data_IF_136088163887
#
_entry.id   IF_136088163887
#
_cell.length_a   1.000
_cell.length_b   1.000
_cell.length_c   1.000
_cell.angle_alpha   90.00
_cell.angle_beta   90.00
_cell.angle_gamma   90.00
#
_symmetry.space_group_name_H-M   'P 1'
#
loop_
_entity.id
_entity.type
_entity.pdbx_description
1 polymer ?
#
# COMPACT_ATOMS: atom_id res chain seq x y z
N UNK A 1 -39.59 45.63 38.39
CA UNK A 1 -38.93 44.50 37.15
C UNK A 1 -37.71 44.32 38.37
N UNK A 2 -38.10 42.44 38.14
CA UNK A 2 -37.55 41.34 38.65
C UNK A 2 -36.47 41.25 38.27
N UNK A 3 -35.03 40.90 38.82
CA UNK A 3 -33.98 40.15 38.05
C UNK A 3 -32.86 39.61 38.81
N UNK A 4 -33.49 38.50 39.63
CA UNK A 4 -32.26 37.63 40.19
C UNK A 4 -32.38 36.57 39.21
N UNK A 5 -31.01 36.12 39.35
CA UNK A 5 -30.52 35.11 38.72
C UNK A 5 -28.88 34.60 39.32
N UNK A 6 -28.34 33.77 40.03
CA UNK A 6 -27.38 33.73 40.53
C UNK A 6 -26.71 32.34 39.51
N UNK A 7 -26.18 31.86 39.34
CA UNK A 7 -25.24 30.90 38.99
C UNK A 7 -23.49 30.52 39.05
N UNK A 8 -23.48 30.03 40.13
CA UNK A 8 -22.78 29.34 40.63
C UNK A 8 -22.24 27.75 39.92
N UNK A 9 -21.42 28.06 39.26
CA UNK A 9 -20.78 26.77 38.63
C UNK A 9 -19.25 26.88 38.77
N UNK A 10 -18.79 26.59 39.98
CA UNK A 10 -17.39 25.99 40.21
C UNK A 10 -16.62 25.08 39.25
N UNK A 11 -16.04 25.02 38.44
CA UNK A 11 -15.27 23.90 37.43
C UNK A 11 -14.39 23.40 38.51
N UNK A 12 -14.50 22.24 39.28
CA UNK A 12 -13.61 21.70 39.78
C UNK A 12 -12.00 21.34 38.92
N UNK A 13 -11.19 21.47 39.62
CA UNK A 13 -10.05 21.07 38.62
C UNK A 13 -9.72 19.54 38.97
N UNK A 14 -10.24 18.55 38.42
CA UNK A 14 -9.76 17.34 38.59
C UNK A 14 -8.40 16.79 37.84
N UNK A 15 -7.63 17.34 38.62
CA UNK A 15 -6.78 16.57 38.20
C UNK A 15 -6.68 14.81 38.67
N UNK A 16 -6.13 14.69 37.42
CA UNK A 16 -6.06 12.72 37.45
C UNK A 16 -4.44 12.55 37.67
N UNK A 17 -3.80 12.31 38.57
CA UNK A 17 -2.16 11.54 38.84
C UNK A 17 -1.84 10.48 38.46
N UNK A 18 -0.75 10.05 37.86
CA UNK A 18 -0.01 8.95 37.98
C UNK A 18 -0.93 7.24 37.14
N UNK A 19 -0.55 6.88 36.20
CA UNK A 19 0.70 6.01 36.05
C UNK A 19 1.66 6.14 34.89
N UNK A 20 2.64 6.85 34.66
CA UNK A 20 3.81 6.32 33.88
C UNK A 20 4.56 5.24 34.13
N UNK A 21 4.08 4.01 33.86
CA UNK A 21 4.67 2.89 33.80
C UNK A 21 5.78 2.58 32.74
N UNK A 22 7.30 2.90 32.85
CA UNK A 22 8.21 2.69 31.96
C UNK A 22 7.97 0.88 31.97
N UNK A 23 7.10 0.83 30.85
CA UNK A 23 7.48 -0.77 30.61
C UNK A 23 8.64 -1.22 29.83
N UNK A 24 9.74 -1.47 30.76
CA UNK A 24 10.99 -1.93 30.72
C UNK A 24 10.94 -2.99 29.96
N UNK A 25 10.75 -3.07 28.77
CA UNK A 25 10.88 -4.62 27.69
C UNK A 25 12.00 -5.30 27.99
N UNK A 26 12.03 -5.83 28.30
CA UNK A 26 12.99 -7.12 29.00
C UNK A 26 13.14 -7.59 27.73
N UNK A 27 14.16 -7.58 27.07
CA UNK A 27 14.27 -8.37 25.11
C UNK A 27 14.67 -9.68 25.67
N UNK A 28 13.85 -10.62 25.70
CA UNK A 28 14.21 -11.88 26.02
C UNK A 28 14.75 -12.55 24.25
N UNK A 29 16.26 -12.94 24.80
CA UNK A 29 16.42 -12.94 22.80
C UNK A 29 15.95 -14.67 22.45
N UNK A 30 15.38 -15.51 23.12
CA UNK A 30 14.99 -16.55 22.89
C UNK A 30 13.14 -17.15 22.60
N UNK A 31 12.47 -16.03 23.04
CA UNK A 31 11.31 -16.32 22.52
C UNK A 31 10.73 -16.64 21.05
N UNK A 32 9.54 -16.95 21.23
CA UNK A 32 8.80 -17.31 19.56
C UNK A 32 9.02 -16.01 18.80
N UNK A 33 8.95 -15.98 17.65
CA UNK A 33 8.94 -14.14 16.73
C UNK A 33 7.75 -14.02 17.41
N UNK A 34 7.19 -13.86 17.56
CA UNK A 34 5.64 -13.10 17.71
C UNK A 34 5.50 -11.94 16.79
N UNK A 35 5.06 -12.43 15.42
CA UNK A 35 4.80 -11.65 14.13
C UNK A 35 3.87 -10.58 14.29
N UNK A 36 4.20 -9.37 13.86
CA UNK A 36 3.27 -8.09 14.25
C UNK A 36 1.90 -8.83 13.24
N UNK A 37 1.05 -8.62 13.84
CA UNK A 37 -0.28 -8.47 12.91
C UNK A 37 -0.20 -7.38 11.60
N UNK A 38 -0.46 -8.42 10.49
CA UNK A 38 -0.40 -7.69 9.42
C UNK A 38 -1.74 -6.54 8.93
N UNK A 39 -1.32 -5.16 9.06
CA UNK A 39 -2.16 -4.48 8.51
C UNK A 39 -3.13 -4.52 7.36
N UNK A 40 -4.07 -4.29 7.56
CA UNK A 40 -4.96 -4.40 6.22
C UNK A 40 -4.82 -3.64 5.29
N UNK A 41 -4.65 -4.60 4.36
CA UNK A 41 -4.67 -3.58 2.61
C UNK A 41 -5.58 -2.49 2.43
N UNK A 42 -5.16 -1.35 2.09
CA UNK A 42 -6.13 -0.27 1.28
C UNK A 42 -6.15 -0.62 0.22
N UNK A 43 -7.37 -0.83 -0.43
CA UNK A 43 -7.42 -0.47 -2.18
C UNK A 43 -8.25 1.00 -2.52
N UNK A 44 -7.20 1.44 -3.65
CA UNK A 44 -7.50 2.08 -4.07
C UNK A 44 -9.04 2.75 -4.99
N UNK A 45 -9.34 3.33 -4.38
CA UNK A 45 -10.69 3.83 -5.46
C UNK A 45 -10.98 3.68 -6.94
N UNK A 46 -11.93 3.63 -7.39
CA UNK A 46 -11.70 4.40 -8.97
C UNK A 46 -11.88 5.90 -8.85
N UNK A 47 -12.48 6.45 -8.17
CA UNK A 47 -12.06 8.20 -8.14
C UNK A 47 -10.74 8.35 -8.07
N UNK A 48 -10.22 7.98 -6.87
CA UNK A 48 -8.39 8.24 -7.18
C UNK A 48 -7.99 8.11 -7.97
N UNK A 49 -7.63 6.74 -8.65
CA UNK A 49 -7.45 6.27 -9.79
C UNK A 49 -7.47 7.14 -11.04
N UNK A 50 -8.54 7.88 -11.28
CA UNK A 50 -8.45 8.88 -12.00
C UNK A 50 -8.06 10.24 -12.17
N UNK A 51 -7.71 10.71 -10.34
CA UNK A 51 -6.84 11.54 -9.98
C UNK A 51 -5.28 11.28 -10.04
N UNK A 52 -4.99 10.18 -9.91
CA UNK A 52 -3.10 9.77 -10.20
C UNK A 52 -3.14 9.29 -11.76
N UNK A 53 -4.21 9.27 -12.19
CA UNK A 53 -3.26 8.39 -13.94
C UNK A 53 -3.21 9.51 -14.80
N UNK A 54 -3.08 10.47 -14.76
CA UNK A 54 -2.38 11.69 -15.73
C UNK A 54 -0.88 11.67 -15.00
N UNK A 55 -0.63 11.40 -13.63
CA UNK A 55 0.57 11.60 -13.13
C UNK A 55 1.57 10.09 -12.83
N UNK A 56 0.64 9.14 -13.48
CA UNK A 56 0.87 8.03 -13.91
C UNK A 56 1.78 7.80 -15.35
N UNK A 57 0.95 8.53 -16.26
CA UNK A 57 0.95 8.67 -17.64
C UNK A 57 2.16 9.74 -18.64
N UNK A 58 2.62 10.56 -17.48
CA UNK A 58 3.17 11.73 -17.88
C UNK A 58 4.80 10.85 -17.89
N UNK A 59 5.86 11.34 -18.73
CA UNK A 59 7.23 11.02 -19.33
C UNK A 59 8.33 11.50 -17.77
N UNK A 60 7.49 12.53 -16.79
CA UNK A 60 8.60 13.48 -16.05
C UNK A 60 7.78 12.71 -15.01
N UNK A 61 8.90 12.82 -13.97
CA UNK A 61 8.02 12.50 -12.57
C UNK A 61 7.53 14.02 -12.23
N UNK A 62 6.22 14.09 -11.84
CA UNK A 62 5.64 15.23 -10.87
C UNK A 62 6.49 16.10 -9.67
N UNK A 63 6.37 17.26 -9.97
CA UNK A 63 6.97 18.12 -9.34
C UNK A 63 6.33 17.93 -7.63
N UNK A 64 6.77 18.57 -6.35
CA UNK A 64 6.15 18.73 -5.00
C UNK A 64 4.78 19.08 -5.21
N UNK A 65 4.99 20.33 -6.33
CA UNK A 65 3.76 21.24 -6.32
C UNK A 65 2.41 20.39 -6.75
N UNK A 66 2.57 19.70 -7.74
CA UNK A 66 1.49 18.49 -8.56
C UNK A 66 1.27 17.72 -7.61
N UNK A 67 2.18 16.95 -6.65
CA UNK A 67 1.93 16.16 -5.77
C UNK A 67 1.06 16.53 -4.70
N UNK A 68 1.64 18.31 -4.51
CA UNK A 68 0.29 18.59 -3.36
C UNK A 68 -1.04 18.36 -3.53
N UNK A 69 -1.28 19.20 -4.69
CA UNK A 69 -2.84 19.55 -5.27
C UNK A 69 -3.05 17.99 -5.43
N UNK A 70 -2.71 17.55 -5.57
CA UNK A 70 -3.41 15.58 -5.73
C UNK A 70 -3.77 15.45 -4.42
N UNK A 71 -2.73 15.18 -3.44
CA UNK A 71 -2.99 15.49 -2.15
C UNK A 71 -4.41 16.12 -1.79
N UNK A 72 -4.38 17.36 -1.77
CA UNK A 72 -5.57 17.78 -1.42
C UNK A 72 -7.03 17.36 -2.34
N UNK A 73 -6.95 16.50 -3.07
CA UNK A 73 -8.03 16.56 -4.27
C UNK A 73 -8.17 14.72 -3.82
N UNK A 74 -7.32 14.02 -2.59
CA UNK A 74 -7.57 12.87 -2.53
C UNK A 74 -7.62 12.92 -0.92
N UNK A 75 -7.38 13.94 -0.12
CA UNK A 75 -7.91 14.00 0.76
C UNK A 75 -6.61 13.52 2.16
N UNK A 76 -6.98 13.63 3.19
CA UNK A 76 -6.57 13.11 4.45
C UNK A 76 -5.59 11.62 4.28
N UNK A 77 -6.21 10.59 3.34
CA UNK A 77 -6.37 9.50 3.50
C UNK A 77 -5.29 9.02 2.60
N UNK A 78 -4.36 10.10 2.15
CA UNK A 78 -3.29 9.99 1.05
C UNK A 78 -2.23 10.76 1.31
N UNK A 79 -1.22 11.00 1.86
CA UNK A 79 0.35 11.27 1.93
C UNK A 79 1.09 11.08 0.75
N UNK A 80 1.80 12.37 0.73
CA UNK A 80 2.61 12.30 -0.67
C UNK A 80 3.28 10.75 -0.51
N UNK A 81 4.45 10.48 0.10
CA UNK A 81 5.17 9.81 -0.25
C UNK A 81 4.08 8.40 -0.49
N UNK A 82 2.90 8.30 0.37
CA UNK A 82 1.79 7.09 -0.38
C UNK A 82 1.21 7.31 -2.84
N UNK A 83 0.97 8.51 -2.34
CA UNK A 83 1.36 8.99 -3.90
C UNK A 83 2.65 8.70 -4.89
N UNK A 84 3.52 9.23 -4.32
CA UNK A 84 5.03 8.69 -4.76
C UNK A 84 5.54 7.44 -5.04
N UNK A 85 4.96 6.29 -3.93
CA UNK A 85 5.00 4.90 -4.32
C UNK A 85 4.06 4.37 -5.42
N UNK A 86 2.64 5.14 -5.47
CA UNK A 86 1.51 5.11 -5.96
C UNK A 86 1.94 4.79 -7.82
N UNK A 87 2.83 5.88 -8.36
CA UNK A 87 3.13 6.83 -9.28
C UNK A 87 4.15 5.61 -9.59
N UNK A 88 5.80 5.43 -8.58
CA UNK A 88 6.73 4.64 -8.94
C UNK A 88 6.17 3.18 -9.24
N UNK A 89 5.11 2.59 -8.78
CA UNK A 89 5.18 1.32 -9.18
C UNK A 89 4.04 1.65 -10.22
N UNK A 90 3.11 2.24 -10.49
CA UNK A 90 2.24 2.24 -12.11
C UNK A 90 3.11 2.67 -13.22
N UNK A 91 4.32 3.32 -13.04
CA UNK A 91 5.06 3.89 -14.36
C UNK A 91 5.96 2.53 -14.62
N UNK A 92 6.46 1.72 -13.34
CA UNK A 92 7.12 0.70 -13.50
C UNK A 92 6.65 -0.54 -14.15
N UNK A 93 5.43 -0.65 -13.89
CA UNK A 93 4.38 -1.73 -14.72
C UNK A 93 3.98 -1.29 -16.38
N UNK A 94 4.17 -0.38 -16.66
CA UNK A 94 4.16 0.22 -18.23
C UNK A 94 5.14 -0.27 -18.94
N UNK A 95 5.97 -0.17 -18.50
CA UNK A 95 7.58 -1.23 -19.21
C UNK A 95 7.50 -2.33 -19.26
N UNK A 96 6.95 -2.91 -18.69
CA UNK A 96 6.20 -4.61 -18.20
C UNK A 96 5.28 -5.36 -19.16
N UNK A 97 4.64 -4.46 -19.76
CA UNK A 97 3.94 -5.13 -21.15
C UNK A 97 4.33 -5.56 -22.35
N UNK A 98 5.52 -4.74 -21.96
CA UNK A 98 6.60 -5.02 -23.68
C UNK A 98 8.03 -6.39 -22.75
N UNK A 99 7.51 -7.41 -22.87
CA UNK A 99 8.62 -8.34 -22.86
C UNK A 99 8.47 -9.34 -21.18
N UNK A 100 8.63 -10.45 -21.55
CA UNK A 100 8.99 -11.23 -20.20
C UNK A 100 7.75 -11.83 -19.59
N UNK A 101 6.47 -12.60 -19.95
CA UNK A 101 6.11 -14.17 -19.53
C UNK A 101 7.16 -15.04 -19.30
N UNK A 102 8.25 -15.01 -18.72
CA UNK A 102 9.04 -16.07 -18.61
C UNK A 102 8.19 -17.18 -17.35
N UNK A 103 7.33 -17.52 -17.69
CA UNK A 103 6.83 -18.66 -17.02
C UNK A 103 6.43 -19.94 -18.20
N UNK A 104 7.53 -20.84 -18.08
CA UNK A 104 7.00 -22.39 -18.22
C UNK A 104 7.05 -22.91 -19.91
N UNK A 105 8.59 -22.70 -20.62
CA UNK A 105 9.06 -23.63 -21.89
C UNK A 105 9.56 -24.46 -21.56
N UNK A 106 8.77 -25.70 -20.79
CA UNK A 106 9.68 -26.93 -20.40
C UNK A 106 8.14 -27.62 -20.59
N UNK A 107 8.00 -28.37 -21.26
CA UNK A 107 7.25 -29.61 -21.64
C UNK A 107 6.31 -29.35 -23.24
N UNK A 108 6.84 -28.49 -24.43
CA UNK A 108 6.12 -28.56 -25.30
C UNK A 108 7.00 -29.45 -27.03
N UNK A 109 8.48 -29.81 -26.20
CA UNK A 109 9.07 -30.55 -27.69
C UNK A 109 9.43 -31.53 -27.29
N UNK A 110 9.00 -32.51 -25.86
CA UNK A 110 8.94 -33.95 -26.09
C UNK A 110 7.89 -34.77 -26.46
N UNK A 111 6.36 -33.91 -27.01
CA UNK A 111 5.35 -34.21 -27.23
C UNK A 111 5.24 -34.48 -29.10
N UNK A 112 6.48 -34.03 -29.50
CA UNK A 112 6.30 -34.08 -31.32
C UNK A 112 7.29 -34.97 -32.06
N UNK A 113 8.54 -35.33 -31.09
CA UNK A 113 9.37 -36.33 -30.67
C UNK A 113 8.79 -38.20 -31.07
N UNK A 114 7.81 -38.10 -30.37
CA UNK A 114 6.97 -39.77 -30.40
C UNK A 114 6.11 -39.87 -31.66
N UNK A 115 6.01 -38.82 -32.52
CA UNK A 115 5.09 -39.48 -33.93
C UNK A 115 5.95 -39.50 -34.78
N UNK A 116 7.14 -39.06 -34.86
CA UNK A 116 8.14 -39.17 -35.94
C UNK A 116 8.77 -40.53 -35.94
N UNK A 117 9.35 -40.80 -35.05
CA UNK A 117 10.06 -42.09 -35.03
C UNK A 117 9.41 -43.39 -34.82
N UNK A 118 8.11 -43.87 -35.58
CA UNK A 118 7.17 -45.15 -35.77
C UNK A 118 7.29 -45.36 -37.08
N UNK A 119 7.10 -44.59 -38.05
CA UNK A 119 7.57 -44.71 -39.60
C UNK A 119 8.55 -45.44 -40.18
N UNK A 120 10.38 -45.73 -39.36
CA UNK A 120 10.98 -46.39 -40.01
C UNK A 120 11.93 -47.55 -38.93
N UNK A 121 11.96 -48.81 -39.49
CA UNK A 121 12.22 -49.79 -38.58
C UNK A 121 10.91 -50.32 -37.94
N UNK A 122 10.32 -52.04 -38.61
CA UNK A 122 10.93 -52.87 -39.37
C UNK A 122 10.41 -53.19 -40.52
N UNK A 123 10.94 -53.43 -41.50
CA UNK A 123 11.53 -54.57 -42.50
C UNK A 123 10.19 -55.71 -41.87
#
# INVERSE_FOLDING_TARGET
MASSSNTENSISDQQVPTNLIPQVVIIDKDGPLIKKPRQARRETKPEEKSLLEPLVTCSEYPNDEQIEQVRELLGNEWDKDRIYQYISRHRLGSKRISGFSVKNRRNVVEKSLSRVKNDYIVA
#
